data_IF_282150823722
#
_entry.id   IF_282150823722
#
_cell.length_a   1.000
_cell.length_b   1.000
_cell.length_c   1.000
_cell.angle_alpha   90.00
_cell.angle_beta   90.00
_cell.angle_gamma   90.00
#
_symmetry.space_group_name_H-M   'P 1'
#
loop_
_entity.id
_entity.type
_entity.pdbx_description
1 polymer ?
#
# COMPACT_ATOMS: atom_id res chain seq x y z
N UNK A 1 -29.71 11.51 19.06
CA UNK A 1 -29.35 11.03 17.53
C UNK A 1 -27.73 11.30 17.21
N UNK A 2 -27.22 12.09 16.93
CA UNK A 2 -26.10 12.61 15.99
C UNK A 2 -24.77 11.68 16.97
N UNK A 3 -24.54 12.60 18.70
CA UNK A 3 -23.67 12.16 19.82
C UNK A 3 -23.75 10.56 19.90
N UNK A 4 -25.11 9.68 19.26
CA UNK A 4 -24.78 8.14 19.65
C UNK A 4 -24.06 7.93 18.27
N UNK A 5 -24.28 8.24 16.80
CA UNK A 5 -23.93 7.68 16.19
C UNK A 5 -21.97 7.94 16.15
N UNK A 6 -21.28 9.27 16.28
CA UNK A 6 -20.54 9.31 16.98
C UNK A 6 -19.86 9.00 18.13
N UNK A 7 -20.59 8.14 19.21
CA UNK A 7 -20.30 7.02 19.88
C UNK A 7 -19.88 5.77 19.32
N UNK A 8 -20.90 5.52 18.75
CA UNK A 8 -20.75 4.06 17.57
C UNK A 8 -19.65 3.79 16.85
N UNK A 9 -19.29 5.53 15.92
CA UNK A 9 -18.17 5.67 15.30
C UNK A 9 -16.56 4.89 16.58
N UNK A 10 -16.56 6.34 17.53
CA UNK A 10 -15.65 5.93 18.29
C UNK A 10 -14.99 4.65 18.80
N UNK A 11 -16.09 3.79 18.94
CA UNK A 11 -16.14 2.54 19.47
C UNK A 11 -15.21 1.50 18.19
N UNK A 12 -15.98 1.44 17.28
CA UNK A 12 -15.53 0.98 15.75
C UNK A 12 -14.19 1.58 15.74
N UNK A 13 -13.71 2.57 15.70
CA UNK A 13 -12.51 2.73 15.17
C UNK A 13 -11.44 2.61 16.59
N UNK A 14 -11.99 2.63 17.53
CA UNK A 14 -11.21 2.07 18.74
C UNK A 14 -10.89 0.63 18.79
N UNK A 15 -11.98 -0.16 18.33
CA UNK A 15 -11.47 -1.75 18.39
C UNK A 15 -10.59 -2.13 16.86
N UNK A 16 -10.47 -1.41 15.94
CA UNK A 16 -9.84 -1.00 14.45
C UNK A 16 -8.44 -1.10 15.16
N UNK A 17 -8.12 0.09 15.82
CA UNK A 17 -7.31 0.60 16.30
C UNK A 17 -6.24 0.04 17.31
N UNK A 18 -7.09 -1.39 17.96
CA UNK A 18 -6.09 -2.02 18.79
C UNK A 18 -6.10 -3.15 18.24
N UNK A 19 -6.75 -3.59 17.43
CA UNK A 19 -6.80 -5.08 16.40
C UNK A 19 -5.25 -4.74 15.11
N UNK A 20 -5.44 -3.43 14.92
CA UNK A 20 -4.38 -2.94 14.40
C UNK A 20 -2.64 -2.96 14.86
N UNK A 21 -3.25 -2.18 15.95
CA UNK A 21 -1.84 -2.62 17.22
C UNK A 21 -1.28 -3.82 17.64
N UNK A 22 -1.90 -4.97 17.44
CA UNK A 22 -1.65 -5.92 17.77
C UNK A 22 -1.03 -7.10 16.73
N UNK A 23 -1.27 -6.26 15.65
CA UNK A 23 -0.57 -7.31 13.98
C UNK A 23 0.57 -6.67 13.88
N UNK A 24 0.15 -5.28 13.73
CA UNK A 24 1.80 -4.43 13.08
C UNK A 24 2.25 -3.39 13.70
N UNK A 25 3.54 -3.04 13.19
CA UNK A 25 4.80 -2.07 13.95
C UNK A 25 4.08 -0.78 13.53
N UNK A 26 4.60 0.41 14.57
CA UNK A 26 4.48 1.40 14.78
C UNK A 26 4.37 2.18 13.39
N UNK A 27 3.42 2.60 12.31
CA UNK A 27 3.32 3.54 11.27
C UNK A 27 2.50 4.80 11.42
N UNK A 28 3.10 5.09 10.48
CA UNK A 28 2.03 6.81 10.30
C UNK A 28 0.32 6.78 10.57
N UNK A 29 -0.26 5.25 10.19
CA UNK A 29 -1.13 5.04 9.47
C UNK A 29 -2.20 5.02 10.84
N UNK A 30 -1.42 4.18 11.59
CA UNK A 30 -1.59 3.45 13.51
C UNK A 30 -1.64 5.00 14.13
N UNK A 31 -1.01 5.93 13.74
CA UNK A 31 -0.78 7.01 14.73
C UNK A 31 -2.25 7.88 14.23
N UNK A 32 -2.25 7.92 13.33
CA UNK A 32 -3.40 8.58 13.04
C UNK A 32 -4.59 7.74 12.64
N UNK A 33 -4.80 6.87 13.16
CA UNK A 33 -5.99 6.23 13.45
C UNK A 33 -6.30 6.24 14.67
N UNK A 34 -5.48 6.38 15.68
CA UNK A 34 -5.18 6.80 17.15
C UNK A 34 -5.62 7.84 17.43
N UNK A 35 -5.07 9.20 16.57
CA UNK A 35 -6.07 10.28 16.54
C UNK A 35 -7.30 10.81 16.45
N UNK A 36 -7.51 9.74 15.28
CA UNK A 36 -9.08 9.72 15.37
C UNK A 36 -9.70 9.46 15.85
N UNK A 37 -9.17 8.16 16.89
CA UNK A 37 -10.23 7.66 17.72
C UNK A 37 -10.43 8.65 18.96
N UNK A 38 -9.02 9.06 19.18
CA UNK A 38 -9.05 9.93 20.34
C UNK A 38 -10.10 11.19 20.46
N UNK A 39 -9.77 11.46 18.73
CA UNK A 39 -10.92 13.03 18.54
C UNK A 39 -12.50 12.81 19.25
N UNK A 40 -12.65 11.58 18.13
CA UNK A 40 -14.06 10.79 18.43
C UNK A 40 -14.49 11.09 19.50
N UNK A 41 -13.68 10.34 20.71
CA UNK A 41 -14.05 10.61 22.29
C UNK A 41 -13.91 11.41 22.65
N UNK A 42 -13.30 12.29 22.43
CA UNK A 42 -13.34 13.77 22.91
C UNK A 42 -14.24 14.68 22.26
N UNK A 43 -14.89 13.96 21.23
CA UNK A 43 -16.09 14.63 20.41
C UNK A 43 -17.49 14.20 21.40
N UNK A 44 -17.49 12.88 21.35
CA UNK A 44 -18.42 12.45 22.46
C UNK A 44 -18.27 12.82 23.73
N UNK A 45 -17.28 13.31 24.51
CA UNK A 45 -17.70 13.96 25.92
C UNK A 45 -17.98 15.43 25.81
N UNK A 46 -17.20 16.39 24.92
CA UNK A 46 -17.87 17.67 24.89
C UNK A 46 -18.37 17.96 23.56
N UNK A 47 -19.44 17.07 23.42
CA UNK A 47 -20.40 17.18 22.17
C UNK A 47 -21.42 18.09 22.21
N UNK A 48 -21.71 18.74 23.46
CA UNK A 48 -22.64 20.12 23.64
C UNK A 48 -21.88 21.37 23.30
N UNK A 49 -20.46 21.48 23.96
CA UNK A 49 -19.65 22.85 24.39
C UNK A 49 -19.23 22.70 21.88
N UNK A 50 -19.09 21.38 21.78
CA UNK A 50 -18.64 21.64 20.30
C UNK A 50 -19.65 21.78 19.49
N UNK A 51 -21.01 21.32 19.81
CA UNK A 51 -21.82 21.60 19.04
C UNK A 51 -22.37 22.98 18.95
N UNK A 52 -22.50 23.84 19.86
CA UNK A 52 -22.73 25.10 20.51
C UNK A 52 -21.42 26.14 19.56
N UNK A 53 -20.18 25.89 19.43
CA UNK A 53 -19.06 26.08 18.97
C UNK A 53 -19.64 26.25 17.42
N UNK A 54 -19.67 25.07 16.71
CA UNK A 54 -19.88 24.86 15.45
C UNK A 54 -20.71 25.39 15.17
N UNK A 55 -21.83 25.71 15.68
CA UNK A 55 -23.67 26.12 14.72
C UNK A 55 -23.38 27.79 14.89
N UNK A 56 -22.39 28.39 14.98
CA UNK A 56 -22.11 29.73 15.74
C UNK A 56 -20.92 30.32 15.01
N UNK A 57 -20.78 31.69 14.37
CA UNK A 57 -20.04 32.16 14.83
C UNK A 57 -18.49 31.30 13.14
N UNK A 58 -17.53 31.78 13.54
CA UNK A 58 -16.27 31.25 13.03
C UNK A 58 -16.34 29.12 12.96
N UNK A 59 -17.37 29.28 13.99
CA UNK A 59 -17.23 27.64 13.99
C UNK A 59 -18.38 27.16 12.71
N UNK A 60 -18.74 27.51 12.07
CA UNK A 60 -19.38 27.26 10.99
C UNK A 60 -18.77 27.04 10.20
N UNK A 61 -17.93 28.43 10.12
CA UNK A 61 -16.50 27.67 8.42
C UNK A 61 -16.26 26.55 8.91
N UNK A 62 -15.31 26.32 10.08
CA UNK A 62 -14.35 25.37 10.63
C UNK A 62 -14.81 24.02 10.11
N UNK A 63 -16.59 24.00 11.20
CA UNK A 63 -17.57 22.53 10.35
C UNK A 63 -17.70 22.42 8.71
N UNK A 64 -17.49 23.73 8.27
CA UNK A 64 -17.58 23.25 6.67
C UNK A 64 -16.35 22.90 6.01
N UNK A 65 -15.18 23.40 6.28
CA UNK A 65 -13.73 23.15 5.84
C UNK A 65 -13.44 21.45 6.47
N UNK A 66 -14.11 21.15 7.76
CA UNK A 66 -14.04 19.80 8.26
C UNK A 66 -14.93 19.27 6.93
N UNK A 67 -16.08 19.29 6.78
CA UNK A 67 -16.62 18.02 5.95
C UNK A 67 -16.05 18.55 4.38
N UNK A 68 -15.82 19.22 3.61
CA UNK A 68 -15.04 19.34 2.70
C UNK A 68 -13.77 18.37 2.80
N UNK A 69 -13.03 18.73 4.02
CA UNK A 69 -11.72 17.42 3.95
C UNK A 69 -11.84 16.61 4.09
N UNK A 70 -13.03 16.12 4.96
CA UNK A 70 -13.28 14.74 4.51
C UNK A 70 -14.22 14.15 3.51
N UNK A 71 -14.37 15.12 2.39
CA UNK A 71 -15.35 14.54 1.46
C UNK A 71 -14.06 14.42 0.18
N UNK A 72 -12.94 15.51 0.37
CA UNK A 72 -12.08 15.29 -0.92
C UNK A 72 -11.32 14.24 -0.04
N UNK A 73 -10.87 14.06 1.28
CA UNK A 73 -10.21 12.56 1.54
C UNK A 73 -11.08 11.29 1.22
N UNK A 74 -12.49 11.31 1.22
CA UNK A 74 -13.08 10.00 0.66
C UNK A 74 -13.08 10.14 -0.91
N UNK A 75 -13.19 10.86 -1.10
CA UNK A 75 -12.66 11.10 -2.99
C UNK A 75 -11.50 11.18 -3.44
N UNK A 76 -10.30 10.94 -2.70
CA UNK A 76 -9.09 10.97 -2.86
C UNK A 76 -8.78 9.00 -2.43
N UNK A 77 -9.49 8.37 -1.32
CA UNK A 77 -9.01 7.25 -1.37
C UNK A 77 -10.07 6.36 -2.62
N UNK A 78 -10.93 6.76 -2.86
CA UNK A 78 -12.06 5.93 -4.24
C UNK A 78 -11.22 6.09 -5.32
N UNK A 79 -10.79 7.66 -5.61
CA UNK A 79 -9.24 7.49 -6.73
C UNK A 79 -8.40 6.53 -6.74
N UNK A 80 -7.73 6.61 -5.63
CA UNK A 80 -6.59 5.51 -5.37
C UNK A 80 -7.11 3.68 -5.83
N UNK A 81 -8.26 3.80 -5.03
CA UNK A 81 -8.79 2.05 -5.24
C UNK A 81 -9.13 2.15 -6.67
N UNK A 82 -9.85 3.26 -7.55
CA UNK A 82 -10.03 3.06 -8.76
C UNK A 82 -8.48 2.93 -10.14
N UNK A 83 -7.89 4.05 -9.27
CA UNK A 83 -6.40 4.34 -10.38
C UNK A 83 -5.86 2.97 -10.31
N UNK A 84 -5.99 2.00 -9.49
CA UNK A 84 -4.83 0.50 -9.85
C UNK A 84 -6.05 -0.17 -11.14
N UNK A 85 -7.03 0.11 -11.53
CA UNK A 85 -8.18 -0.67 -12.81
C UNK A 85 -7.88 -0.18 -13.99
N UNK A 86 -7.35 1.81 -13.99
CA UNK A 86 -7.33 2.13 -15.18
C UNK A 86 -5.52 1.89 -15.80
N UNK A 87 -4.62 1.36 -14.68
CA UNK A 87 -3.62 0.56 -15.43
C UNK A 87 -2.84 -0.96 -15.10
N UNK A 88 -4.64 -1.53 -15.06
CA UNK A 88 -4.15 -2.96 -15.11
C UNK A 88 -3.39 -3.79 -16.09
N UNK A 89 -2.67 -4.38 -15.64
CA UNK A 89 -1.92 -5.45 -16.27
C UNK A 89 -2.59 -6.72 -17.58
N UNK A 90 -2.25 -6.63 -18.42
CA UNK A 90 -2.69 -6.98 -19.40
C UNK A 90 -2.11 -8.61 -19.65
N UNK A 91 -1.21 -8.76 -19.54
CA UNK A 91 -0.53 -9.93 -20.19
C UNK A 91 0.67 -9.69 -21.38
N UNK A 92 0.50 -8.87 -21.89
CA UNK A 92 1.28 -8.26 -22.57
C UNK A 92 2.66 -7.42 -22.20
N UNK A 93 2.71 -7.45 -21.12
CA UNK A 93 4.30 -6.76 -20.71
C UNK A 93 5.63 -7.77 -20.13
N UNK A 94 6.52 -7.60 -20.84
CA UNK A 94 7.64 -8.15 -20.65
C UNK A 94 8.50 -8.88 -19.26
N UNK A 95 7.86 -8.69 -18.39
CA UNK A 95 8.26 -9.30 -16.98
C UNK A 95 7.29 -9.02 -15.96
N UNK A 96 7.83 -9.94 -15.02
CA UNK A 96 6.61 -9.69 -13.58
C UNK A 96 7.48 -8.87 -12.60
N UNK A 97 7.14 -8.15 -11.53
CA UNK A 97 8.14 -7.28 -10.49
C UNK A 97 7.30 -7.38 -9.37
N UNK A 98 7.54 -8.18 -8.19
CA UNK A 98 6.85 -8.21 -6.92
C UNK A 98 7.51 -7.50 -5.92
N UNK A 99 6.95 -6.57 -5.52
CA UNK A 99 7.55 -5.42 -4.68
C UNK A 99 7.14 -6.26 -3.05
N UNK A 100 7.90 -6.01 -2.26
CA UNK A 100 8.48 -6.77 -0.89
C UNK A 100 7.04 -5.67 -0.40
N UNK A 101 6.56 -6.29 1.09
CA UNK A 101 5.68 -5.91 1.89
C UNK A 101 6.03 -6.15 3.40
N UNK A 102 7.15 -6.39 3.76
CA UNK A 102 7.68 -6.57 4.66
C UNK A 102 7.53 -8.18 5.76
N UNK A 103 8.51 -9.04 6.76
CA UNK A 103 8.21 -10.21 7.22
C UNK A 103 7.90 -10.03 8.44
N UNK A 104 7.28 -11.31 9.09
CA UNK A 104 6.78 -11.47 10.35
C UNK A 104 8.25 -12.42 10.68
N UNK A 105 9.24 -11.94 11.07
CA UNK A 105 10.46 -12.57 11.79
C UNK A 105 11.01 -13.36 10.29
N UNK A 106 11.26 -14.54 9.92
CA UNK A 106 11.45 -15.18 8.99
C UNK A 106 10.26 -15.72 7.65
N UNK A 107 9.07 -15.44 7.90
CA UNK A 107 8.08 -15.45 7.59
C UNK A 107 7.28 -14.37 6.56
N UNK A 108 6.54 -15.03 5.83
CA UNK A 108 5.99 -13.64 4.73
C UNK A 108 5.20 -13.33 5.25
N UNK A 109 5.01 -11.76 5.70
CA UNK A 109 3.80 -11.47 6.47
C UNK A 109 2.43 -11.43 5.42
N UNK A 110 1.06 -11.02 6.87
CA UNK A 110 -0.44 -11.71 5.45
C UNK A 110 -0.38 -10.45 4.59
N UNK A 111 0.08 -9.34 4.15
CA UNK A 111 0.21 -8.12 3.07
C UNK A 111 1.14 -8.87 2.18
N UNK A 112 2.03 -9.41 2.69
CA UNK A 112 3.20 -10.19 1.58
C UNK A 112 2.21 -11.11 0.75
N UNK A 113 1.95 -11.92 1.26
CA UNK A 113 1.37 -13.39 0.97
C UNK A 113 0.29 -12.93 -0.01
N UNK A 114 -0.62 -12.04 0.52
CA UNK A 114 -1.57 -11.53 -0.93
C UNK A 114 -0.92 -11.25 -1.95
N UNK A 115 0.20 -10.31 -2.10
CA UNK A 115 0.49 -9.73 -3.18
C UNK A 115 1.57 -11.04 -4.19
N UNK A 116 2.13 -12.13 -3.07
CA UNK A 116 2.79 -13.61 -4.08
C UNK A 116 1.34 -14.27 -4.34
N UNK A 117 0.44 -14.62 -4.05
CA UNK A 117 -1.12 -14.97 -4.35
C UNK A 117 -1.28 -14.51 -5.83
N UNK A 118 -1.52 -13.33 -5.67
CA UNK A 118 -1.78 -11.82 -7.22
C UNK A 118 -0.92 -12.57 -7.92
N UNK A 119 1.03 -12.57 -7.85
CA UNK A 119 1.47 -12.74 -8.47
C UNK A 119 1.72 -14.06 -8.89
N UNK A 120 0.85 -14.99 -8.32
CA UNK A 120 1.41 -16.47 -8.63
C UNK A 120 -0.01 -16.93 -10.13
N UNK A 121 -1.22 -16.17 -9.60
CA UNK A 121 -2.53 -15.93 -10.14
C UNK A 121 -2.60 -15.58 -11.71
N UNK A 122 -1.49 -14.33 -11.83
CA UNK A 122 -1.23 -13.54 -12.85
C UNK A 122 -0.04 -14.15 -13.73
N UNK A 123 1.02 -15.18 -13.09
CA UNK A 123 2.45 -15.80 -13.98
C UNK A 123 1.57 -17.34 -14.18
N UNK A 124 0.93 -17.77 -13.62
CA UNK A 124 0.13 -18.99 -14.18
C UNK A 124 -0.55 -19.00 -15.47
N UNK A 125 -0.97 -17.57 -15.87
CA UNK A 125 -1.62 -16.67 -17.26
C UNK A 125 -0.29 -16.69 -18.03
N UNK A 126 1.37 -16.35 -17.74
CA UNK A 126 2.08 -15.47 -18.26
C UNK A 126 3.23 -16.57 -18.00
N UNK A 127 3.33 -17.67 -18.60
CA UNK A 127 4.38 -18.79 -18.37
C UNK A 127 5.70 -18.35 -18.60
N UNK A 128 5.55 -17.52 -19.34
CA UNK A 128 7.05 -16.99 -20.64
C UNK A 128 7.55 -16.10 -19.47
N UNK A 129 7.15 -15.42 -18.97
CA UNK A 129 7.92 -14.23 -18.37
C UNK A 129 8.51 -13.68 -17.15
N UNK A 130 9.30 -13.58 -17.12
CA UNK A 130 10.28 -13.70 -16.09
C UNK A 130 9.98 -12.80 -15.02
N UNK A 131 10.43 -13.67 -13.06
CA UNK A 131 9.57 -12.97 -12.43
C UNK A 131 10.73 -12.72 -11.38
N UNK A 132 10.88 -10.87 -10.86
CA UNK A 132 11.34 -9.86 -10.47
C UNK A 132 11.10 -10.11 -8.80
N UNK A 133 11.48 -10.65 -7.62
CA UNK A 133 10.81 -10.21 -6.55
C UNK A 133 12.10 -9.46 -5.97
N UNK A 134 11.52 -8.53 -5.46
CA UNK A 134 12.50 -7.14 -4.63
C UNK A 134 11.96 -7.07 -3.36
N UNK A 135 13.07 -6.66 -2.34
CA UNK A 135 12.96 -6.41 -1.24
C UNK A 135 14.68 -6.63 -0.07
N UNK A 136 15.07 -5.93 0.47
CA UNK A 136 16.27 -6.22 1.14
C UNK A 136 15.68 -6.64 2.51
N UNK A 137 16.61 -6.78 3.59
CA UNK A 137 16.20 -7.32 5.05
C UNK A 137 16.14 -5.82 5.64
N UNK A 138 14.68 -6.05 5.75
CA UNK A 138 14.03 -4.40 6.91
C UNK A 138 14.03 -4.74 8.34
N UNK A 139 13.89 -4.00 8.87
CA UNK A 139 14.65 -3.60 10.31
C UNK A 139 13.64 -4.84 11.59
N UNK A 140 14.50 -5.83 12.15
CA UNK A 140 13.67 -6.94 13.07
C UNK A 140 13.89 -8.35 11.48
N UNK A 141 13.77 -7.98 10.55
CA UNK A 141 13.97 -9.01 9.78
C UNK A 141 14.72 -9.54 9.88
N UNK A 142 15.14 -11.09 9.35
CA UNK A 142 16.04 -12.17 10.16
C UNK A 142 16.34 -12.65 8.44
N UNK A 143 15.66 -12.20 7.52
CA UNK A 143 16.39 -12.47 5.95
C UNK A 143 16.04 -11.63 5.53
N UNK A 144 16.20 -11.18 3.81
CA UNK A 144 15.66 -10.65 2.57
C UNK A 144 14.57 -11.02 2.24
N UNK A 145 13.34 -9.77 2.45
CA UNK A 145 12.13 -10.01 1.99
C UNK A 145 11.82 -11.18 0.54
N UNK A 146 12.92 -10.72 -0.64
CA UNK A 146 13.01 -11.41 -1.80
C UNK A 146 12.99 -13.01 -1.57
N UNK A 147 14.19 -12.93 -0.77
CA UNK A 147 14.69 -14.30 -0.40
C UNK A 147 13.22 -15.65 0.45
N UNK A 148 12.72 -15.05 0.87
CA UNK A 148 11.44 -15.44 1.61
C UNK A 148 10.37 -15.46 0.41
N UNK A 149 10.11 -14.58 -0.50
CA UNK A 149 9.33 -14.32 -1.62
C UNK A 149 9.29 -15.85 -2.99
N UNK A 150 11.17 -15.96 -2.89
CA UNK A 150 10.96 -16.95 -4.10
C UNK A 150 10.95 -18.33 -3.21
N UNK A 151 11.61 -18.11 -2.30
CA UNK A 151 10.94 -19.78 -1.58
C UNK A 151 9.50 -19.91 -1.52
N UNK A 152 8.92 -18.73 -1.16
CA UNK A 152 7.20 -18.87 -1.09
C UNK A 152 6.55 -19.57 -2.38
N UNK A 153 6.92 -18.79 -3.47
CA UNK A 153 6.55 -19.05 -5.21
C UNK A 153 7.30 -20.28 -5.36
N UNK A 154 8.45 -20.55 -5.26
CA UNK A 154 9.02 -22.43 -5.23
C UNK A 154 8.05 -23.50 -5.16
N UNK A 155 7.62 -22.99 -3.67
CA UNK A 155 6.55 -23.96 -2.88
C UNK A 155 5.68 -24.20 -3.19
N UNK A 156 4.90 -23.12 -3.91
CA UNK A 156 3.38 -22.62 -4.91
C UNK A 156 3.66 -23.68 -6.43
N UNK A 157 4.98 -23.95 -6.80
CA UNK A 157 5.25 -25.04 -8.36
C UNK A 157 5.84 -23.78 -8.95
N UNK A 158 5.84 -22.65 -8.86
CA UNK A 158 6.91 -21.56 -10.28
C UNK A 158 8.04 -22.21 -9.81
N UNK A 159 8.81 -22.18 -11.15
CA UNK A 159 10.34 -22.91 -11.20
C UNK A 159 11.16 -21.57 -10.95
N UNK A 160 12.01 -22.42 -10.37
CA UNK A 160 13.26 -21.52 -9.44
C UNK A 160 14.00 -20.58 -10.62
N UNK A 161 14.25 -21.20 -11.97
CA UNK A 161 15.23 -20.47 -12.84
C UNK A 161 13.83 -19.36 -13.29
N UNK A 162 13.08 -19.31 -13.41
CA UNK A 162 12.02 -18.55 -13.76
C UNK A 162 11.97 -17.02 -12.38
N UNK A 163 12.68 -17.29 -11.50
CA UNK A 163 12.75 -16.39 -10.11
C UNK A 163 13.38 -15.86 -9.94
N UNK A 164 13.97 -14.39 -10.35
CA UNK A 164 15.01 -13.57 -10.65
C UNK A 164 14.53 -12.94 -8.62
N UNK A 165 16.20 -12.98 -8.01
CA UNK A 165 15.99 -12.22 -7.09
C UNK A 165 16.79 -10.85 -6.82
N UNK A 166 16.20 -10.10 -6.14
CA UNK A 166 16.89 -8.57 -5.61
C UNK A 166 16.46 -8.36 -4.67
N UNK A 167 17.91 -8.15 -3.48
CA UNK A 167 17.89 -8.38 -2.14
C UNK A 167 18.53 -7.10 -1.57
N UNK A 168 18.78 -6.18 -2.26
CA UNK A 168 19.51 -5.09 -1.99
C UNK A 168 18.89 -3.29 -1.57
N UNK A 169 17.41 -3.73 -2.45
CA UNK A 169 16.41 -2.56 -2.64
C UNK A 169 15.43 -2.07 -1.05
N UNK A 170 15.76 -1.02 -0.95
CA UNK A 170 14.99 -0.36 0.69
C UNK A 170 13.56 0.38 0.93
N UNK A 171 13.59 0.51 -0.88
CA UNK A 171 12.19 1.87 -1.15
C UNK A 171 11.69 1.32 -2.53
N UNK A 172 10.87 1.78 -2.65
CA UNK A 172 9.94 1.79 -4.06
C UNK A 172 10.62 1.70 -5.62
N UNK A 173 11.58 2.52 -5.20
CA UNK A 173 11.56 3.26 -6.34
C UNK A 173 13.41 2.32 -6.30
N UNK A 174 13.84 1.71 -5.69
CA UNK A 174 15.14 1.01 -5.55
C UNK A 174 14.17 -0.21 -6.02
N UNK A 175 13.32 -1.24 -5.70
CA UNK A 175 12.63 -1.81 -5.47
C UNK A 175 12.69 -2.00 -7.70
N UNK A 176 12.31 -0.81 -8.36
CA UNK A 176 12.55 -0.68 -9.76
C UNK A 176 13.61 -0.88 -10.95
N UNK A 177 14.35 0.19 -9.68
CA UNK A 177 16.09 0.26 -10.62
C UNK A 177 16.78 -1.29 -10.42
N UNK A 178 16.69 -1.45 -9.68
CA UNK A 178 17.26 -3.21 -9.03
C UNK A 178 16.61 -3.77 -9.79
N UNK A 179 15.23 -3.91 -10.11
CA UNK A 179 14.58 -5.01 -10.76
C UNK A 179 15.17 -4.96 -12.42
N UNK A 180 15.25 -3.43 -12.94
CA UNK A 180 15.14 -3.65 -13.99
C UNK A 180 16.97 -4.01 -14.45
N UNK A 181 18.13 -3.68 -14.00
CA UNK A 181 19.18 -4.10 -13.38
C UNK A 181 19.81 -5.57 -13.27
N UNK A 182 18.82 -6.68 -12.23
CA UNK A 182 19.00 -7.96 -12.70
C UNK A 182 18.34 -8.45 -13.70
N UNK A 183 17.19 -7.86 -14.27
CA UNK A 183 16.87 -8.13 -15.74
C UNK A 183 17.83 -8.33 -16.73
N UNK A 184 18.34 -7.40 -16.81
CA UNK A 184 19.38 -7.01 -17.76
C UNK A 184 20.92 -8.09 -17.16
N UNK A 185 21.35 -8.27 -16.46
CA UNK A 185 22.26 -9.30 -15.86
C UNK A 185 21.73 -10.69 -16.21
N UNK A 186 20.31 -11.23 -16.36
CA UNK A 186 20.13 -12.12 -16.92
C UNK A 186 19.53 -12.43 -18.52
N UNK A 187 19.66 -11.40 -18.62
CA UNK A 187 19.50 -11.68 -20.33
C UNK A 187 18.69 -10.81 -20.94
N UNK A 188 17.90 -10.41 -20.18
CA UNK A 188 16.39 -9.96 -20.54
C UNK A 188 16.61 -8.06 -20.73
N UNK A 189 17.43 -7.99 -21.59
CA UNK A 189 18.00 -6.47 -21.97
C UNK A 189 16.24 -5.69 -22.64
N UNK A 190 16.54 -3.98 -22.24
CA UNK A 190 15.60 -3.02 -23.12
C UNK A 190 14.01 -3.33 -22.75
N UNK A 191 13.93 -4.02 -21.31
CA UNK A 191 12.69 -4.27 -20.57
C UNK A 191 12.25 -3.06 -19.89
N UNK A 192 10.86 -2.08 -20.59
CA UNK A 192 10.46 -1.31 -20.47
C UNK A 192 9.19 -1.61 -19.72
N UNK A 193 7.96 -2.62 -20.29
CA UNK A 193 6.96 -2.60 -20.07
C UNK A 193 7.03 -3.79 -18.65
N UNK A 194 6.67 -3.41 -17.35
CA UNK A 194 6.16 -4.66 -16.46
C UNK A 194 4.80 -4.48 -15.95
N UNK A 195 4.46 -5.76 -15.40
CA UNK A 195 3.79 -5.98 -14.74
C UNK A 195 3.72 -6.15 -13.53
N UNK A 196 3.62 -5.27 -12.46
CA UNK A 196 4.36 -5.00 -11.02
C UNK A 196 3.03 -4.95 -10.23
N UNK A 197 3.49 -6.62 -9.14
CA UNK A 197 2.22 -6.64 -7.79
C UNK A 197 2.53 -5.68 -6.75
N UNK A 198 1.55 -5.19 -6.26
CA UNK A 198 1.70 -4.24 -5.26
C UNK A 198 0.17 -4.34 -4.13
N UNK A 199 -0.20 -3.86 -3.17
CA UNK A 199 -1.32 -3.58 -2.66
C UNK A 199 -2.10 -2.41 -3.64
N UNK A 200 -3.29 -2.83 -3.78
CA UNK A 200 -4.43 -1.83 -4.50
C UNK A 200 -4.49 -0.17 -4.08
N UNK A 201 -4.40 0.24 -3.23
CA UNK A 201 -4.09 1.28 -2.68
C UNK A 201 -2.87 2.12 -2.65
N UNK A 202 -2.00 1.49 -3.08
CA UNK A 202 -0.19 1.72 -3.35
C UNK A 202 0.28 1.65 -4.91
N UNK A 203 -0.36 1.21 -5.97
CA UNK A 203 -0.48 1.05 -6.88
C UNK A 203 -0.19 2.27 -7.92
N UNK A 204 -1.32 3.09 -7.63
CA UNK A 204 -1.16 4.87 -8.16
C UNK A 204 0.54 4.78 -8.15
N UNK A 205 0.45 5.10 -6.42
CA UNK A 205 2.02 5.73 -6.46
C UNK A 205 3.13 5.12 -7.23
N UNK A 206 3.09 3.85 -6.72
CA UNK A 206 4.11 2.99 -7.28
C UNK A 206 4.10 3.00 -8.91
N UNK A 207 2.93 2.92 -9.79
CA UNK A 207 3.35 3.60 -10.89
C UNK A 207 4.05 4.87 -11.61
N UNK A 208 3.66 5.70 -10.80
CA UNK A 208 4.32 7.07 -10.65
C UNK A 208 5.99 7.06 -10.45
N UNK A 209 6.26 6.41 -9.28
CA UNK A 209 7.59 6.00 -9.22
C UNK A 209 8.53 5.05 -10.38
N UNK A 210 7.51 4.06 -10.68
CA UNK A 210 8.39 3.22 -11.94
C UNK A 210 8.25 3.95 -13.08
N UNK A 211 7.34 4.93 -13.62
CA UNK A 211 7.73 6.18 -14.73
C UNK A 211 8.30 6.80 -14.53
N UNK A 212 9.06 7.05 -13.71
CA UNK A 212 10.19 7.76 -13.15
C UNK A 212 11.46 7.13 -13.28
N UNK A 213 11.26 5.53 -13.47
CA UNK A 213 12.82 4.73 -13.51
C UNK A 213 12.71 4.43 -14.94
N UNK A 214 11.72 4.92 -15.88
CA UNK A 214 11.78 5.04 -17.55
C UNK A 214 10.75 4.06 -17.78
N UNK A 215 10.53 2.86 -16.60
CA UNK A 215 9.28 1.94 -16.75
C UNK A 215 8.27 2.58 -17.69
N UNK A 216 7.52 1.34 -18.37
CA UNK A 216 5.92 1.20 -18.56
C UNK A 216 5.36 0.36 -17.63
N UNK A 217 4.87 1.09 -16.51
CA UNK A 217 4.08 -0.31 -15.13
C UNK A 217 2.78 -0.11 -15.55
N UNK A 218 2.38 -1.71 -15.56
CA UNK A 218 1.19 -2.05 -15.22
C UNK A 218 0.83 -3.24 -14.15
N UNK A 219 -0.01 -2.35 -13.52
CA UNK A 219 -0.24 -3.01 -12.68
C UNK A 219 -1.24 -4.52 -11.92
N UNK A 220 -0.94 -5.32 -11.04
CA UNK A 220 -1.13 -6.42 -10.34
C UNK A 220 -1.91 -6.13 -9.08
N UNK A 221 -3.12 -5.56 -9.26
CA UNK A 221 -3.47 -5.12 -7.79
C UNK A 221 -3.62 -6.74 -6.69
N UNK A 222 -2.74 -6.54 -5.85
CA UNK A 222 -3.00 -7.40 -4.71
C UNK A 222 -4.50 -6.86 -3.75
N UNK A 223 -4.80 -7.87 -2.96
CA UNK A 223 -5.84 -7.51 -2.16
C UNK A 223 -5.10 -7.12 -0.92
N UNK A 224 -6.03 -6.53 0.04
CA UNK A 224 -5.25 -5.86 1.75
C UNK A 224 -6.58 -6.76 2.67
N UNK A 225 -6.24 -7.16 4.07
CA UNK A 225 -7.14 -7.79 4.96
C UNK A 225 -8.17 -6.06 5.31
N UNK A 226 -9.34 -6.24 5.47
CA UNK A 226 -10.23 -5.26 6.28
C UNK A 226 -9.92 -4.31 7.07
N UNK A 227 -8.95 -5.09 8.03
CA UNK A 227 -8.02 -4.25 9.06
C UNK A 227 -7.15 -3.96 9.16
N UNK A 228 -6.55 -4.20 7.85
CA UNK A 228 -5.25 -2.88 7.11
C UNK A 228 -6.06 -1.66 5.80
N UNK A 229 -7.05 -2.14 5.76
CA UNK A 229 -7.35 -1.41 4.80
C UNK A 229 -7.14 0.07 5.15
N UNK A 230 -7.81 0.62 6.41
CA UNK A 230 -7.96 2.03 6.69
C UNK A 230 -7.09 2.60 7.13
N UNK A 231 -6.08 2.11 8.05
CA UNK A 231 -4.64 2.59 8.09
C UNK A 231 -3.29 2.82 6.82
N UNK A 232 -3.78 1.96 6.54
CA UNK A 232 -3.00 2.02 4.97
C UNK A 232 -3.38 2.91 3.99
N UNK A 233 -4.82 3.43 4.22
CA UNK A 233 -5.51 4.35 3.07
C UNK A 233 -5.10 5.79 3.78
N UNK A 234 -5.17 5.49 5.31
CA UNK A 234 -4.92 6.93 5.92
C UNK A 234 -3.14 7.36 5.42
N UNK A 235 -2.57 6.37 5.49
CA UNK A 235 -0.97 6.76 5.25
C UNK A 235 -0.91 6.91 4.06
N UNK A 236 -1.59 6.59 2.94
CA UNK A 236 -1.10 6.65 1.45
C UNK A 236 -1.50 7.93 1.14
N UNK A 237 -2.51 8.99 1.27
CA UNK A 237 -2.62 10.34 0.87
C UNK A 237 -1.50 11.40 1.16
N UNK A 238 -1.13 11.06 2.49
CA UNK A 238 0.07 11.77 2.72
C UNK A 238 1.32 11.41 1.84
N UNK A 239 1.62 10.55 1.62
CA UNK A 239 2.71 9.50 1.02
C UNK A 239 2.53 10.08 -0.62
N UNK A 240 1.08 10.45 -0.93
CA UNK A 240 1.07 10.50 -2.97
C UNK A 240 0.82 11.82 -2.71
N UNK A 241 0.66 12.63 -2.34
CA UNK A 241 0.99 14.15 -1.73
C UNK A 241 2.08 14.96 -1.64
N UNK A 242 3.33 14.05 -0.89
CA UNK A 242 4.81 14.20 -0.86
C UNK A 242 4.96 14.12 -2.13
N UNK A 243 4.95 13.01 -2.89
CA UNK A 243 5.36 12.80 -4.30
C UNK A 243 4.90 13.35 -5.75
N UNK A 244 3.75 14.38 -5.10
CA UNK A 244 3.06 15.48 -6.39
C UNK A 244 3.89 17.02 -6.22
N UNK A 245 4.04 17.11 -5.23
CA UNK A 245 4.39 18.37 -4.73
C UNK A 245 5.94 18.48 -4.16
N UNK A 246 6.61 17.53 -3.71
CA UNK A 246 7.61 17.71 -2.84
C UNK A 246 8.35 17.26 -4.11
N UNK A 247 8.95 15.63 -3.65
CA UNK A 247 9.29 14.77 -4.72
C UNK A 247 9.27 14.64 -6.47
N UNK A 248 9.53 16.03 -7.09
CA UNK A 248 9.03 16.05 -8.52
C UNK A 248 10.91 15.67 -9.45
N UNK A 249 11.64 14.89 -8.72
CA UNK A 249 12.80 15.10 -9.20
C UNK A 249 13.07 13.50 -8.90
#
# INVERSE_FOLDING_TARGET
MLRNIILILAILFLLESISFSLSANLTLGLALLWLITVSLFIGVVFYQPIAAFLSSGIGIWIKRIGILGIVLYVGMMAFLGLAASFTQATGNEQAIVVLGAGLNGNEVSGTLRRRLDAALAFAEQNTDLPIVVTGGQGQGELRTESSAMKEYLIKKGVPADRILLEDKSTSTRENFLFAQRVLAENGYENIREVAFVKNRFNCYRASLIARRTGLQPAAVPATISITAALPCYLRELPAVLYYWFIRRS
#
